data_IF_291194700440
#
_entry.id   IF_291194700440
#
_cell.length_a   1.000
_cell.length_b   1.000
_cell.length_c   1.000
_cell.angle_alpha   90.00
_cell.angle_beta   90.00
_cell.angle_gamma   90.00
#
_symmetry.space_group_name_H-M   'P 1'
#
loop_
_entity.id
_entity.type
_entity.pdbx_description
1 polymer ?
#
# COMPACT_ATOMS: atom_id res chain seq x y z
N UNK A 1 4.92 12.05 9.84
CA UNK A 1 3.88 11.08 9.36
C UNK A 1 2.35 11.75 10.29
N UNK A 2 1.70 11.15 9.22
CA UNK A 2 0.71 12.30 9.57
C UNK A 2 -0.53 11.36 10.09
N UNK A 3 -1.29 12.03 10.93
CA UNK A 3 -2.65 11.33 11.28
C UNK A 3 -3.90 11.63 10.82
N UNK A 4 -3.78 11.67 9.29
CA UNK A 4 -5.27 12.39 8.82
C UNK A 4 -6.34 10.78 8.87
N UNK A 5 -5.80 9.97 8.74
CA UNK A 5 -6.91 8.73 8.96
C UNK A 5 -7.19 8.37 10.41
N UNK A 6 -6.62 8.91 11.47
CA UNK A 6 -6.69 8.45 12.74
C UNK A 6 -8.00 8.36 13.27
N UNK A 7 -8.48 9.91 13.02
CA UNK A 7 -10.25 10.57 13.37
C UNK A 7 -11.17 9.87 12.63
N UNK A 8 -11.10 9.26 11.91
CA UNK A 8 -12.47 8.25 10.95
C UNK A 8 -13.19 7.45 11.32
N UNK A 9 -14.11 7.46 11.89
CA UNK A 9 -15.37 6.38 12.15
C UNK A 9 -15.62 5.31 10.79
N UNK A 10 -15.07 4.21 10.84
CA UNK A 10 -15.84 3.47 9.78
C UNK A 10 -14.60 3.68 8.36
N UNK A 11 -14.88 3.28 6.86
CA UNK A 11 -14.04 3.11 6.17
C UNK A 11 -13.33 3.86 5.71
N UNK A 12 -12.08 4.41 5.47
CA UNK A 12 -11.09 5.46 5.00
C UNK A 12 -10.72 5.22 3.81
N UNK A 13 -11.79 6.03 2.57
CA UNK A 13 -10.70 5.91 1.28
C UNK A 13 -9.64 7.00 0.81
N UNK A 14 -8.43 6.42 -0.01
CA UNK A 14 -7.50 6.88 -0.34
C UNK A 14 -8.13 8.19 -0.84
N UNK A 15 -8.85 8.22 -1.60
CA UNK A 15 -9.24 9.64 -2.33
C UNK A 15 -9.49 10.61 -1.25
N UNK A 16 -10.25 10.49 -0.58
CA UNK A 16 -10.63 11.20 0.97
C UNK A 16 -9.14 11.52 1.54
N UNK A 17 -8.53 10.69 2.22
CA UNK A 17 -7.45 11.10 2.55
C UNK A 17 -6.71 12.01 1.54
N UNK A 18 -6.27 11.76 -0.03
CA UNK A 18 -5.20 12.77 -0.35
C UNK A 18 -6.06 14.23 -0.50
N UNK A 19 -7.57 13.87 -0.80
CA UNK A 19 -8.29 15.28 -1.15
C UNK A 19 -7.68 16.13 -0.11
N UNK A 20 -7.96 15.43 1.47
CA UNK A 20 -7.23 16.50 2.63
C UNK A 20 -6.00 16.74 2.65
N UNK A 21 -5.55 15.83 2.60
CA UNK A 21 -3.51 16.06 2.85
C UNK A 21 -3.55 17.50 1.78
N UNK A 22 -4.40 17.29 0.31
CA UNK A 22 -4.32 18.36 -0.96
C UNK A 22 -4.45 20.00 -0.31
N UNK A 23 -5.85 19.77 0.45
CA UNK A 23 -6.49 20.90 0.82
C UNK A 23 -5.68 21.43 1.69
N UNK A 24 -4.80 21.14 2.51
CA UNK A 24 -4.25 21.52 3.61
C UNK A 24 -3.09 21.74 3.49
N UNK A 25 -2.33 21.23 2.28
CA UNK A 25 -1.01 21.97 1.65
C UNK A 25 -1.19 21.39 0.19
N UNK A 26 -1.81 23.20 -0.46
CA UNK A 26 -2.16 22.73 -2.25
C UNK A 26 -0.18 23.34 -2.47
N UNK A 27 0.83 23.34 -1.82
CA UNK A 27 2.05 23.69 -2.71
C UNK A 27 2.56 21.95 -2.55
N UNK A 28 2.31 21.42 -2.12
CA UNK A 28 2.72 19.89 -1.88
C UNK A 28 2.27 18.83 -2.74
N UNK A 29 3.41 18.14 -3.56
CA UNK A 29 3.33 16.89 -4.14
C UNK A 29 3.29 15.71 -3.24
N UNK A 30 1.99 14.91 -3.54
CA UNK A 30 2.25 14.28 -3.10
C UNK A 30 2.11 12.45 -4.15
N UNK A 31 3.07 11.86 -3.75
CA UNK A 31 3.25 10.39 -4.41
C UNK A 31 2.71 9.10 -3.50
N UNK A 32 1.71 8.78 -4.21
CA UNK A 32 1.26 7.49 -3.62
C UNK A 32 2.02 5.85 -3.72
N UNK A 33 2.24 5.50 -2.98
CA UNK A 33 3.27 4.01 -3.91
C UNK A 33 2.40 3.44 -3.22
N UNK A 34 2.24 1.89 -4.12
CA UNK A 34 1.41 1.09 -4.79
C UNK A 34 2.20 0.27 -5.00
N UNK A 35 1.54 -1.37 -4.65
CA UNK A 35 2.24 -2.92 -5.30
C UNK A 35 1.47 -3.07 -6.45
N UNK A 36 2.33 -3.66 -7.63
CA UNK A 36 1.86 -4.10 -8.76
C UNK A 36 0.08 -4.85 -8.49
N UNK A 37 0.05 -5.87 -7.22
CA UNK A 37 -1.35 -6.45 -7.16
C UNK A 37 -2.47 -5.00 -7.07
N UNK A 38 -2.10 -4.11 -6.68
CA UNK A 38 -2.96 -2.93 -6.55
C UNK A 38 -3.48 -2.06 -7.59
N UNK A 39 -1.57 -1.89 -8.44
CA UNK A 39 -1.89 -1.40 -9.45
C UNK A 39 -3.24 -2.21 -10.47
N UNK A 40 -3.68 -3.56 -10.76
CA UNK A 40 -4.22 -4.20 -11.33
C UNK A 40 -5.81 -3.81 -11.01
N UNK A 41 -5.78 -3.59 -9.67
CA UNK A 41 -7.24 -3.73 -9.01
C UNK A 41 -7.82 -2.59 -8.91
N UNK A 42 -6.47 -1.04 -9.31
CA UNK A 42 -6.66 0.14 -9.00
C UNK A 42 -8.51 0.32 -9.47
N UNK A 43 -9.08 0.03 -10.43
CA UNK A 43 -10.52 0.60 -10.93
C UNK A 43 -11.50 0.13 -10.28
N UNK A 44 -10.95 -0.80 -9.13
CA UNK A 44 -11.97 -1.02 -8.68
C UNK A 44 -12.30 -0.45 -6.76
N UNK A 45 -11.20 0.28 -6.95
CA UNK A 45 -10.99 1.36 -5.71
C UNK A 45 -12.14 2.58 -6.02
N UNK A 46 -12.30 3.01 -4.40
CA UNK A 46 -13.24 3.94 -5.06
C UNK A 46 -12.49 5.74 -5.22
N UNK A 47 -13.65 5.83 -6.31
CA UNK A 47 -13.11 7.32 -7.29
C UNK A 47 -11.76 7.70 -7.22
N UNK A 48 -11.13 5.79 -8.04
CA UNK A 48 -10.27 6.08 -8.58
C UNK A 48 -9.46 7.53 -9.44
N UNK A 49 -10.41 7.92 -10.03
CA UNK A 49 -10.11 9.47 -10.89
C UNK A 49 -9.81 10.54 -9.92
N UNK A 50 -10.37 10.75 -8.72
CA UNK A 50 -9.98 11.42 -8.06
C UNK A 50 -8.81 11.03 -7.49
N UNK A 51 -8.15 10.16 -6.95
CA UNK A 51 -6.85 9.51 -6.64
C UNK A 51 -5.76 10.17 -7.62
N UNK A 52 -5.68 9.81 -8.84
CA UNK A 52 -5.52 9.95 -9.94
C UNK A 52 -4.92 11.58 -10.21
N UNK A 53 -6.11 12.50 -9.70
CA UNK A 53 -6.05 14.13 -9.58
C UNK A 53 -4.85 14.56 -8.82
N UNK A 54 -4.64 14.09 -7.78
CA UNK A 54 -4.33 14.72 -6.40
C UNK A 54 -2.57 13.70 -6.19
N UNK A 55 -2.69 12.78 -6.67
CA UNK A 55 -0.76 12.46 -6.74
C UNK A 55 -0.49 11.68 -8.34
N UNK A 56 0.97 11.70 -7.69
CA UNK A 56 1.66 10.62 -8.76
C UNK A 56 1.89 9.21 -8.30
N UNK A 57 1.12 8.41 -9.03
CA UNK A 57 1.52 6.98 -8.62
C UNK A 57 2.74 6.36 -9.16
N UNK A 58 3.11 5.61 -7.70
CA UNK A 58 4.56 5.47 -7.45
C UNK A 58 4.33 3.61 -7.79
N UNK A 59 4.54 3.02 -8.82
CA UNK A 59 4.02 0.86 -8.67
C UNK A 59 5.16 0.53 -8.23
N UNK A 60 5.68 -0.06 -7.69
CA UNK A 60 6.50 -0.94 -7.11
C UNK A 60 6.30 -2.85 -7.24
N UNK A 61 7.34 -3.35 -8.57
CA UNK A 61 7.19 -4.33 -9.11
C UNK A 61 7.98 -5.33 -8.31
N UNK A 62 7.19 -6.43 -8.19
CA UNK A 62 7.71 -8.15 -7.58
C UNK A 62 7.60 -8.67 -8.74
N UNK A 63 9.00 -9.91 -8.65
CA UNK A 63 9.64 -10.74 -9.46
C UNK A 63 7.91 -11.59 -10.52
N UNK A 64 7.30 -11.69 -9.82
CA UNK A 64 6.10 -12.72 -10.41
C UNK A 64 5.05 -11.89 -11.30
N UNK A 65 5.25 -10.32 -11.47
CA UNK A 65 4.87 -9.82 -12.33
C UNK A 65 5.44 -9.94 -13.89
N UNK A 66 4.72 -10.07 -14.73
CA UNK A 66 5.36 -9.98 -16.30
C UNK A 66 5.62 -8.43 -16.34
N UNK A 67 6.75 -8.35 -16.59
CA UNK A 67 7.41 -6.73 -16.73
C UNK A 67 6.57 -6.48 -18.07
N UNK A 68 6.14 -7.30 -19.25
CA UNK A 68 5.20 -6.83 -20.53
C UNK A 68 3.58 -6.25 -20.01
N UNK A 69 2.95 -7.04 -19.47
CA UNK A 69 1.61 -6.77 -18.72
C UNK A 69 1.75 -5.49 -17.50
N UNK A 70 2.79 -5.82 -16.77
CA UNK A 70 2.60 -4.43 -15.80
C UNK A 70 2.77 -3.08 -16.69
N UNK A 71 3.40 -2.97 -17.95
CA UNK A 71 3.68 -2.01 -18.82
C UNK A 71 2.67 -1.59 -19.34
N UNK A 72 1.92 -2.57 -20.08
CA UNK A 72 0.67 -2.55 -20.79
C UNK A 72 -0.49 -1.66 -19.68
N UNK A 73 -0.40 -2.12 -18.47
CA UNK A 73 -1.85 -1.50 -17.44
C UNK A 73 -1.45 -0.39 -16.94
N UNK A 74 -0.12 0.09 -17.20
CA UNK A 74 0.24 1.30 -16.98
C UNK A 74 -0.01 2.41 -17.87
N UNK A 75 0.37 1.90 -19.24
CA UNK A 75 -0.03 2.75 -19.99
C UNK A 75 -1.30 2.94 -20.38
N UNK A 76 -2.33 2.07 -20.55
CA UNK A 76 -3.90 2.14 -20.23
C UNK A 76 -4.40 2.85 -19.35
N UNK A 77 -3.63 2.61 -17.79
CA UNK A 77 -4.20 3.67 -16.71
C UNK A 77 -3.65 5.48 -16.70
N UNK A 78 -2.48 5.31 -17.51
CA UNK A 78 -1.79 6.78 -17.87
C UNK A 78 -2.84 7.41 -18.92
N UNK A 79 -3.08 6.66 -20.49
CA UNK A 79 -4.14 6.76 -20.88
C UNK A 79 -5.70 7.60 -20.61
N UNK A 80 -6.26 6.06 -19.69
CA UNK A 80 -7.38 6.61 -19.35
C UNK A 80 -7.49 7.87 -18.19
N UNK A 81 -6.65 7.94 -17.34
CA UNK A 81 -6.89 8.96 -16.20
C UNK A 81 -5.98 10.05 -16.46
N UNK A 82 -5.30 10.39 -17.42
CA UNK A 82 -4.55 11.18 -17.45
C UNK A 82 -3.63 11.60 -16.02
N UNK A 83 -2.98 10.16 -15.96
CA UNK A 83 -2.37 9.91 -14.43
C UNK A 83 -0.51 10.17 -14.63
N UNK A 84 -0.09 10.28 -13.86
CA UNK A 84 1.65 10.05 -13.64
C UNK A 84 1.91 9.13 -13.18
N UNK A 85 2.29 7.99 -13.42
CA UNK A 85 2.80 6.73 -13.10
C UNK A 85 4.28 6.05 -13.44
N UNK A 86 4.94 6.18 -12.09
CA UNK A 86 6.11 5.75 -12.13
C UNK A 86 6.90 4.61 -11.85
N UNK A 87 7.55 3.91 -12.26
CA UNK A 87 7.92 2.51 -11.43
C UNK A 87 9.19 2.90 -10.78
N UNK A 88 8.72 1.98 -9.67
CA UNK A 88 9.48 2.04 -8.33
C UNK A 88 10.48 0.55 -8.66
N UNK A 89 11.74 0.69 -8.81
CA UNK A 89 12.48 -0.38 -8.48
C UNK A 89 12.94 -0.47 -7.33
N UNK A 90 12.38 -1.62 -6.31
CA UNK A 90 13.18 -2.27 -5.10
C UNK A 90 13.29 -3.08 -5.05
N UNK A 91 14.38 -3.81 -4.04
CA UNK A 91 14.85 -4.73 -3.91
C UNK A 91 13.71 -6.06 -3.52
N UNK A 92 14.15 -7.03 -4.64
CA UNK A 92 12.80 -7.94 -4.27
C UNK A 92 12.79 -8.58 -2.46
N UNK A 93 12.08 -8.25 -1.89
CA UNK A 93 11.84 -8.83 -0.86
C UNK A 93 10.59 -9.78 -0.59
N UNK A 94 10.79 -11.10 -0.86
CA UNK A 94 9.42 -12.01 -0.91
C UNK A 94 8.79 -12.46 0.47
N UNK A 95 7.85 -11.41 0.76
CA UNK A 95 7.67 -11.52 2.31
C UNK A 95 5.96 -10.31 1.81
N UNK A 96 5.07 -11.27 2.58
CA UNK A 96 3.82 -10.53 2.52
C UNK A 96 3.65 -10.43 3.91
N UNK A 97 2.63 -9.21 4.24
CA UNK A 97 1.92 -9.14 6.16
C UNK A 97 0.90 -10.43 5.69
N UNK A 98 0.21 -11.56 5.32
CA UNK A 98 -0.32 -11.93 5.55
C UNK A 98 1.04 -13.13 6.43
N UNK A 99 1.48 -14.02 5.45
CA UNK A 99 3.34 -14.51 5.80
C UNK A 99 3.37 -14.04 7.12
N UNK A 100 3.78 -12.72 7.54
CA UNK A 100 4.34 -11.99 9.12
C UNK A 100 3.45 -12.64 10.15
N UNK A 101 1.63 -12.05 9.56
CA UNK A 101 0.85 -12.68 10.51
C UNK A 101 0.37 -14.28 11.08
N UNK A 102 0.71 -15.34 9.79
CA UNK A 102 1.50 -16.39 9.92
C UNK A 102 2.36 -17.01 10.70
N UNK A 103 3.17 -16.36 10.62
CA UNK A 103 4.69 -16.64 11.43
C UNK A 103 4.37 -16.16 12.80
N UNK A 104 3.79 -14.86 13.32
CA UNK A 104 3.23 -15.01 14.48
C UNK A 104 2.37 -15.73 15.21
N UNK A 105 1.26 -16.26 14.70
CA UNK A 105 0.80 -17.63 14.85
C UNK A 105 1.20 -19.04 15.16
N UNK A 106 2.47 -18.85 14.17
CA UNK A 106 3.12 -20.27 14.30
C UNK A 106 4.25 -20.32 15.39
N UNK A 107 4.46 -19.02 16.02
CA UNK A 107 5.53 -18.55 16.70
C UNK A 107 6.81 -19.10 15.83
N UNK A 108 7.08 -18.65 14.46
CA UNK A 108 8.03 -18.75 14.10
C UNK A 108 9.01 -17.73 14.32
N UNK A 109 10.19 -18.54 14.46
CA UNK A 109 11.97 -17.66 14.57
C UNK A 109 12.36 -16.85 13.40
N UNK A 110 12.23 -16.77 12.05
CA UNK A 110 12.09 -16.05 11.35
C UNK A 110 11.89 -15.02 11.12
N UNK A 111 10.76 -14.63 12.04
CA UNK A 111 10.13 -13.47 12.10
C UNK A 111 11.02 -12.28 12.68
N UNK A 112 11.94 -12.70 13.18
CA UNK A 112 13.19 -11.51 13.97
C UNK A 112 13.63 -11.00 12.57
N UNK A 113 13.63 -11.50 11.47
CA UNK A 113 14.43 -11.28 10.12
C UNK A 113 13.83 -9.93 9.25
N UNK A 114 12.50 -9.70 9.86
CA UNK A 114 11.71 -9.04 8.84
C UNK A 114 10.73 -7.72 9.48
N UNK A 115 10.84 -8.03 10.73
CA UNK A 115 10.28 -7.01 11.88
C UNK A 115 11.20 -6.67 12.71
N UNK A 116 11.30 -5.41 13.13
CA UNK A 116 12.06 -5.06 14.18
C UNK A 116 11.89 -5.59 15.85
N UNK A 117 12.40 -5.49 16.47
CA UNK A 117 12.46 -6.33 17.92
C UNK A 117 11.36 -5.70 18.65
N UNK A 118 11.58 -3.77 18.45
CA UNK A 118 10.22 -3.60 19.26
C UNK A 118 9.08 -3.55 18.82
N UNK A 119 8.46 -4.21 17.23
CA UNK A 119 7.13 -4.27 16.65
C UNK A 119 7.15 -5.47 17.22
N UNK A 120 7.92 -6.43 17.63
CA UNK A 120 7.89 -7.66 18.04
C UNK A 120 7.44 -7.87 19.45
N UNK A 121 7.88 -7.06 20.22
CA UNK A 121 7.52 -6.95 21.39
C UNK A 121 6.00 -6.49 21.75
N UNK A 122 6.14 -5.28 20.79
CA UNK A 122 4.54 -4.70 20.88
C UNK A 122 3.62 -5.93 20.31
N UNK A 123 3.35 -6.33 19.35
CA UNK A 123 2.52 -7.23 18.98
C UNK A 123 2.49 -8.74 20.19
N UNK A 124 3.47 -9.22 20.86
CA UNK A 124 3.35 -10.14 21.97
C UNK A 124 2.80 -9.79 23.07
N UNK A 125 2.88 -8.18 23.78
CA UNK A 125 2.36 -7.22 24.84
C UNK A 125 0.66 -7.29 24.29
N UNK A 126 0.34 -6.67 23.29
CA UNK A 126 -0.54 -6.01 22.92
C UNK A 126 -1.47 -7.76 22.37
N UNK A 127 -0.57 -9.13 22.37
CA UNK A 127 -1.16 -9.96 21.97
C UNK A 127 -2.15 -10.27 20.50
N UNK A 128 -1.79 -9.28 19.58
CA UNK A 128 -2.01 -9.32 18.09
C UNK A 128 -1.49 -10.22 17.59
N UNK A 129 -2.61 -10.69 16.74
CA UNK A 129 -2.77 -11.58 15.19
C UNK A 129 -2.81 -12.78 16.47
N UNK A 130 -2.74 -13.30 17.12
CA UNK A 130 -2.53 -14.65 17.96
C UNK A 130 -3.54 -15.53 17.99
N UNK A 131 -5.30 -14.43 17.63
CA UNK A 131 -6.72 -15.81 17.93
C UNK A 131 -6.59 -14.86 15.73
N UNK A 132 -7.34 -16.32 15.49
CA UNK A 132 -7.92 -16.48 14.06
C UNK A 132 -9.56 -16.14 14.46
N UNK A 133 -10.32 -14.61 14.77
CA UNK A 133 -11.35 -14.70 14.62
C UNK A 133 -11.85 -14.76 12.93
N UNK A 134 -12.31 -16.50 12.80
CA UNK A 134 -12.88 -16.37 11.69
C UNK A 134 -14.15 -15.61 11.40
#
# INVERSE_FOLDING_TARGET
>A
LSLAETHDQGYTYTEETLRRLTAENPDTDYYFIMGADSLFAFETWHEPQKICQNCVIVAAVRDHVSAEHFKEQIEYLTQKYQVDIRILATPNIDVSSHEIREWIRKANTSLKYYVPDKVISYIKEKNLYSECKE
#
